data_IF_839725258978
#
_entry.id   IF_839725258978
#
_cell.length_a   1.000
_cell.length_b   1.000
_cell.length_c   1.000
_cell.angle_alpha   90.00
_cell.angle_beta   90.00
_cell.angle_gamma   90.00
#
_symmetry.space_group_name_H-M   'P 1'
#
loop_
_entity.id
_entity.type
_entity.pdbx_description
1 polymer ?
#
# COMPACT_ATOMS: atom_id res chain seq x y z
N UNK A 1 -23.25 3.44 -9.13
CA UNK A 1 -21.96 2.67 -9.02
C UNK A 1 -22.68 1.84 -7.67
N UNK A 2 -22.77 0.62 -7.33
CA UNK A 2 -22.70 -0.31 -6.17
C UNK A 2 -22.53 0.24 -5.41
N UNK A 3 -22.39 0.50 -3.70
CA UNK A 3 -22.02 0.51 -2.59
C UNK A 3 -20.93 -0.10 -2.48
N UNK A 4 -19.54 -0.27 -1.54
CA UNK A 4 -19.21 -1.36 -1.45
C UNK A 4 -18.50 -0.98 0.13
N UNK A 5 -18.05 -1.53 0.99
CA UNK A 5 -17.65 -1.22 1.98
C UNK A 5 -16.48 -2.77 2.41
N UNK A 6 -15.28 -2.16 2.92
CA UNK A 6 -14.60 -3.03 4.08
C UNK A 6 -15.43 -3.36 5.18
N UNK A 7 -15.47 -4.12 5.66
CA UNK A 7 -16.23 -4.91 6.74
C UNK A 7 -15.14 -5.42 7.59
N UNK A 8 -14.21 -6.36 7.57
CA UNK A 8 -12.73 -7.10 8.24
C UNK A 8 -11.50 -6.79 7.58
N UNK A 9 -10.77 -6.68 8.02
CA UNK A 9 -9.26 -6.39 7.86
C UNK A 9 -8.05 -7.14 9.51
N UNK A 10 -7.83 -8.40 8.92
CA UNK A 10 -6.62 -8.77 9.59
C UNK A 10 -4.93 -8.15 9.08
N UNK A 11 -3.92 -8.31 9.80
CA UNK A 11 -2.71 -7.44 9.17
C UNK A 11 -1.65 -8.46 10.12
N UNK A 12 -0.38 -9.05 10.19
CA UNK A 12 0.91 -8.93 10.40
C UNK A 12 2.32 -8.29 10.10
N UNK A 13 2.76 -8.11 10.64
CA UNK A 13 3.75 -7.42 9.99
C UNK A 13 5.20 -7.69 11.28
N UNK A 14 6.37 -8.33 10.56
CA UNK A 14 7.39 -8.52 11.65
C UNK A 14 8.75 -8.50 10.58
N UNK A 15 9.78 -7.77 10.98
CA UNK A 15 11.23 -7.75 10.33
C UNK A 15 11.57 -9.04 9.65
N UNK A 16 11.23 -10.22 10.14
CA UNK A 16 11.67 -11.03 9.63
C UNK A 16 10.78 -12.38 10.14
N UNK A 17 10.08 -13.35 9.27
CA UNK A 17 9.16 -14.11 9.49
C UNK A 17 9.55 -15.64 8.97
N UNK A 18 9.35 -16.73 9.80
CA UNK A 18 10.33 -18.18 9.52
C UNK A 18 8.85 -18.98 8.53
N UNK A 19 7.81 -18.55 8.93
CA UNK A 19 6.70 -19.04 7.96
C UNK A 19 6.38 -19.06 6.88
N UNK A 20 6.01 -19.56 5.75
CA UNK A 20 5.99 -19.72 4.56
C UNK A 20 4.83 -18.99 4.37
N UNK A 21 4.55 -18.77 3.44
CA UNK A 21 3.00 -17.60 2.58
C UNK A 21 2.22 -18.30 3.25
N UNK A 22 2.11 -19.36 3.43
CA UNK A 22 0.91 -19.95 3.44
C UNK A 22 0.28 -20.05 5.17
N UNK A 23 1.58 -20.40 5.47
CA UNK A 23 1.56 -20.53 7.36
C UNK A 23 1.29 -19.07 7.72
N UNK A 24 1.60 -18.03 7.16
CA UNK A 24 1.36 -16.59 7.41
C UNK A 24 -0.34 -16.33 7.12
N UNK A 25 -0.28 -16.48 6.08
CA UNK A 25 -1.78 -16.24 5.50
C UNK A 25 -2.96 -16.60 6.26
N UNK A 26 -3.09 -18.19 6.14
CA UNK A 26 -3.73 -18.50 7.43
C UNK A 26 -4.26 -18.21 8.53
N UNK A 27 -4.12 -17.48 9.49
CA UNK A 27 -4.48 -16.96 10.61
C UNK A 27 -5.31 -15.72 10.41
N UNK A 28 -4.37 -14.86 9.02
CA UNK A 28 -4.84 -13.43 8.91
C UNK A 28 -6.68 -14.14 7.89
N UNK A 29 -6.34 -14.82 6.96
CA UNK A 29 -7.68 -15.17 6.37
C UNK A 29 -8.85 -15.89 7.68
N UNK A 30 -8.18 -16.37 8.35
CA UNK A 30 -9.28 -17.36 9.47
C UNK A 30 -10.06 -15.80 10.43
N UNK A 31 -9.17 -15.11 10.60
CA UNK A 31 -9.52 -13.87 11.61
C UNK A 31 -10.10 -12.89 10.78
N UNK A 32 -10.13 -12.84 9.54
CA UNK A 32 -11.03 -11.81 8.82
C UNK A 32 -12.31 -12.63 8.22
N UNK A 33 -12.99 -13.67 8.25
CA UNK A 33 -13.95 -14.63 8.33
C UNK A 33 -14.53 -15.28 9.40
N UNK A 34 -13.90 -15.21 11.19
CA UNK A 34 -14.43 -15.80 12.07
C UNK A 34 -14.98 -14.03 12.30
N UNK A 35 -14.40 -12.53 12.11
CA UNK A 35 -14.82 -11.73 12.78
C UNK A 35 -16.35 -11.46 11.83
N UNK A 36 -16.20 -11.93 10.73
CA UNK A 36 -17.60 -11.94 9.68
C UNK A 36 -19.00 -13.19 9.65
N UNK A 37 -18.48 -14.16 10.06
CA UNK A 37 -18.56 -15.26 10.37
C UNK A 37 -19.35 -15.56 8.85
N UNK A 38 -18.29 -15.20 7.82
CA UNK A 38 -18.53 -16.04 6.49
C UNK A 38 -17.56 -17.50 6.64
N UNK A 39 -18.51 -18.33 5.49
CA UNK A 39 -17.56 -19.32 5.13
C UNK A 39 -17.53 -19.26 3.64
N UNK A 40 -16.86 -20.53 3.17
CA UNK A 40 -16.12 -20.26 2.01
C UNK A 40 -17.24 -20.12 1.00
N UNK A 41 -18.42 -20.53 1.47
CA UNK A 41 -19.47 -20.55 0.41
C UNK A 41 -20.13 -19.64 0.26
N UNK A 42 -20.25 -18.68 1.21
CA UNK A 42 -20.54 -17.39 0.82
C UNK A 42 -19.93 -16.51 0.51
N UNK A 43 -18.55 -16.29 0.55
CA UNK A 43 -17.57 -15.51 -0.97
C UNK A 43 -17.41 -16.27 -1.95
N UNK A 44 -17.88 -14.70 -2.97
CA UNK A 44 -18.59 -14.51 -4.07
C UNK A 44 -16.59 -14.59 -5.02
N UNK A 45 -16.15 -14.14 -4.41
CA UNK A 45 -14.55 -13.82 -5.42
C UNK A 45 -13.71 -13.57 -4.17
N UNK A 46 -12.66 -14.55 -4.84
CA UNK A 46 -11.09 -14.49 -3.83
C UNK A 46 -9.77 -13.41 -4.76
N UNK A 47 -9.34 -12.58 -4.69
CA UNK A 47 -8.47 -11.70 -5.36
C UNK A 47 -7.26 -11.58 -4.23
N UNK A 48 -5.86 -11.97 -4.94
CA UNK A 48 -4.64 -11.36 -4.01
C UNK A 48 -3.71 -10.57 -5.05
N UNK A 49 -3.10 -10.18 -3.99
CA UNK A 49 -1.17 -9.53 -4.91
C UNK A 49 -0.16 -9.84 -4.43
N UNK A 50 0.80 -10.30 -4.76
CA UNK A 50 1.98 -10.77 -4.62
C UNK A 50 3.19 -10.51 -5.50
N UNK A 51 4.18 -11.16 -5.49
CA UNK A 51 5.31 -11.35 -6.55
C UNK A 51 6.28 -12.71 -6.49
N UNK A 52 5.94 -13.31 -7.64
CA UNK A 52 6.67 -14.40 -7.58
C UNK A 52 8.46 -14.22 -7.73
N UNK A 53 8.77 -12.51 -8.17
CA UNK A 53 10.52 -12.27 -8.07
C UNK A 53 10.25 -12.22 -6.62
N UNK A 54 9.91 -11.80 -5.60
CA UNK A 54 10.06 -11.47 -4.42
C UNK A 54 10.43 -13.08 -3.24
N UNK A 55 8.88 -14.03 -4.05
CA UNK A 55 9.07 -14.81 -3.39
C UNK A 55 10.66 -16.16 -3.81
N UNK A 56 10.92 -15.77 -4.83
CA UNK A 56 12.16 -16.49 -5.83
C UNK A 56 11.43 -17.61 -6.02
N UNK A 57 10.30 -17.93 -6.12
CA UNK A 57 9.81 -19.40 -6.80
C UNK A 57 8.83 -19.07 -7.26
N UNK A 58 8.38 -19.86 -8.68
CA UNK A 58 7.43 -19.28 -9.36
C UNK A 58 6.49 -19.60 -8.56
N UNK A 59 5.32 -19.52 -9.45
CA UNK A 59 3.72 -19.83 -9.27
C UNK A 59 3.53 -19.52 -7.81
N UNK A 60 4.08 -18.91 -6.85
CA UNK A 60 4.29 -18.39 -5.67
C UNK A 60 2.22 -18.54 -4.86
N UNK A 61 1.82 -17.42 -5.61
CA UNK A 61 0.39 -17.00 -5.47
C UNK A 61 -0.07 -18.11 -5.89
N UNK A 62 -0.13 -19.20 -6.34
CA UNK A 62 -1.20 -20.90 -7.13
C UNK A 62 -1.03 -21.61 -5.30
N UNK A 63 0.29 -21.71 -5.00
CA UNK A 63 0.50 -22.33 -3.29
C UNK A 63 -0.44 -21.79 -2.38
N UNK A 64 -0.39 -19.92 -2.06
CA UNK A 64 -1.16 -19.42 -1.21
C UNK A 64 -2.30 -19.85 -1.25
N UNK A 65 -3.01 -19.99 -2.44
CA UNK A 65 -4.36 -20.52 -2.72
C UNK A 65 -4.87 -21.57 -1.37
N UNK A 66 -3.74 -22.46 -1.04
CA UNK A 66 -4.19 -23.26 0.30
C UNK A 66 -4.91 -22.63 1.37
N UNK A 67 -3.86 -21.49 1.54
CA UNK A 67 -4.55 -20.46 2.67
C UNK A 67 -6.25 -20.32 2.64
N UNK A 68 -6.56 -20.33 1.30
CA UNK A 68 -7.92 -19.73 1.23
C UNK A 68 -8.83 -20.93 1.15
N UNK A 69 -8.86 -22.34 0.83
CA UNK A 69 -9.64 -23.38 1.06
C UNK A 69 -10.07 -23.61 -0.22
N UNK A 70 -10.43 -25.07 -0.57
CA UNK A 70 -10.56 -25.77 -2.09
C UNK A 70 -11.64 -25.54 -2.33
N UNK A 71 -12.53 -25.37 -1.69
CA UNK A 71 -14.09 -25.97 -1.68
C UNK A 71 -14.87 -24.85 -0.71
N UNK A 72 -16.21 -24.39 -1.28
CA UNK A 72 -16.81 -24.40 -3.21
C UNK A 72 -15.44 -24.15 -3.87
N UNK A 73 -15.18 -24.33 -4.87
CA UNK A 73 -14.50 -23.59 -5.52
C UNK A 73 -15.41 -22.52 -6.20
N UNK A 74 -14.61 -21.51 -6.95
CA UNK A 74 -15.27 -19.96 -6.79
C UNK A 74 -14.30 -19.41 -8.29
N UNK A 75 -14.16 -18.72 -8.96
CA UNK A 75 -13.21 -17.60 -9.39
C UNK A 75 -12.21 -17.21 -8.75
N UNK A 76 -11.33 -17.10 -9.11
CA UNK A 76 -10.13 -16.05 -7.88
C UNK A 76 -9.36 -15.52 -9.21
N UNK A 77 -8.78 -14.68 -8.95
CA UNK A 77 -7.52 -13.76 -9.67
C UNK A 77 -6.97 -13.13 -8.47
N UNK A 78 -5.00 -13.14 -9.93
CA UNK A 78 -3.76 -12.38 -9.35
C UNK A 78 -3.53 -11.24 -9.96
N UNK A 79 -3.24 -10.48 -9.39
CA UNK A 79 -2.28 -9.19 -9.78
C UNK A 79 -0.97 -9.55 -9.08
N UNK A 80 -0.11 -9.56 -10.16
CA UNK A 80 1.62 -9.49 -9.61
C UNK A 80 2.00 -8.13 -9.30
N UNK A 81 1.41 -7.82 -8.22
CA UNK A 81 1.93 -6.44 -7.74
C UNK A 81 0.94 -6.28 -6.09
N UNK A 82 1.26 -4.67 -5.66
CA UNK A 82 0.39 -4.79 -4.26
C UNK A 82 -0.77 -4.92 -4.26
N UNK A 83 -1.60 -5.78 -2.76
CA UNK A 83 -2.86 -5.89 -2.85
C UNK A 83 -4.10 -5.05 -2.86
N UNK A 84 -3.23 -3.81 -2.90
CA UNK A 84 -4.53 -2.56 -3.42
C UNK A 84 -5.17 -2.84 -4.74
N UNK A 85 -4.15 -3.12 -5.38
CA UNK A 85 -4.49 -3.71 -7.09
C UNK A 85 -5.78 -4.48 -6.94
N UNK A 86 -5.21 -6.38 -6.25
CA UNK A 86 -6.41 -6.84 -5.67
C UNK A 86 -7.54 -6.55 -5.60
N UNK A 87 -7.74 -5.29 -4.36
CA UNK A 87 -8.85 -4.97 -3.98
C UNK A 87 -9.38 -3.73 -5.19
N UNK A 88 -8.51 -3.31 -5.73
CA UNK A 88 -9.34 -2.25 -7.13
C UNK A 88 -9.68 -3.09 -8.15
N UNK A 89 -9.38 -4.31 -8.79
CA UNK A 89 -10.36 -5.50 -9.30
C UNK A 89 -11.19 -6.05 -8.48
N UNK A 90 -11.14 -6.29 -7.39
CA UNK A 90 -12.26 -6.55 -6.72
C UNK A 90 -13.56 -5.87 -6.92
N UNK A 91 -12.80 -4.22 -6.65
CA UNK A 91 -13.91 -3.48 -6.67
C UNK A 91 -14.76 -3.58 -7.83
N UNK A 92 -13.73 -3.46 -8.82
CA UNK A 92 -15.10 -3.78 -10.34
C UNK A 92 -15.97 -4.59 -10.35
N UNK A 93 -15.33 -5.80 -9.80
CA UNK A 93 -16.33 -7.54 -9.92
C UNK A 93 -17.56 -6.82 -9.06
N UNK A 94 -17.58 -6.29 -8.11
CA UNK A 94 -18.49 -5.51 -7.69
C UNK A 94 -19.89 -4.68 -8.13
N UNK A 95 -18.87 -3.65 -8.69
CA UNK A 95 -19.43 -3.10 -9.66
C UNK A 95 -20.06 -3.60 -10.93
N UNK A 96 -19.61 -5.04 -11.70
CA UNK A 96 -20.83 -6.11 -12.39
C UNK A 96 -22.32 -6.47 -11.69
N UNK A 97 -21.79 -6.30 -10.54
CA UNK A 97 -23.11 -7.03 -10.27
C UNK A 97 -23.49 -8.07 -9.87
N UNK A 98 -21.89 -9.21 -9.99
CA UNK A 98 -22.05 -10.22 -10.07
C UNK A 98 -21.68 -11.16 -8.70
N UNK A 99 -21.07 -10.45 -8.12
CA UNK A 99 -20.59 -11.12 -6.06
C UNK A 99 -21.16 -9.81 -5.25
N UNK A 100 -21.65 -10.05 -4.48
CA UNK A 100 -22.03 -9.91 -2.66
C UNK A 100 -21.04 -9.38 -1.68
N UNK A 101 -20.44 -10.31 -1.94
CA UNK A 101 -19.04 -10.53 -0.85
C UNK A 101 -17.87 -11.11 -1.54
N UNK A 102 -16.40 -10.51 -1.22
CA UNK A 102 -15.31 -11.00 -1.63
C UNK A 102 -14.18 -11.23 -0.24
N UNK A 103 -13.00 -11.83 -0.80
CA UNK A 103 -12.13 -12.08 0.47
C UNK A 103 -10.70 -11.15 -0.95
N UNK A 104 -10.17 -10.47 -0.08
CA UNK A 104 -8.87 -9.47 -0.74
C UNK A 104 -7.70 -10.44 0.01
N UNK A 105 -6.59 -10.57 -0.32
CA UNK A 105 -5.31 -10.79 0.73
C UNK A 105 -4.29 -10.08 0.01
N UNK A 106 -3.09 -10.20 0.70
CA UNK A 106 -1.95 -9.77 0.33
C UNK A 106 -0.65 -10.37 1.03
N UNK A 107 -0.24 -10.24 0.35
CA UNK A 107 1.76 -10.89 1.37
C UNK A 107 3.04 -10.46 0.49
N UNK A 108 3.92 -9.91 1.03
CA UNK A 108 5.29 -9.62 0.94
C UNK A 108 6.22 -10.55 2.00
N UNK A 109 7.27 -11.01 1.80
CA UNK A 109 7.94 -11.15 1.92
C UNK A 109 9.63 -11.05 1.75
N UNK A 110 9.58 -10.16 2.22
CA UNK A 110 11.34 -9.53 1.65
C UNK A 110 12.18 -9.77 2.11
N UNK A 111 12.74 -10.81 2.97
CA UNK A 111 13.68 -11.53 3.92
C UNK A 111 14.04 -12.48 3.66
N UNK A 112 14.03 -13.23 2.23
CA UNK A 112 14.19 -14.38 2.06
C UNK A 112 15.94 -14.29 0.98
N UNK A 113 15.30 -13.13 0.12
CA UNK A 113 16.60 -12.91 -1.21
C UNK A 113 16.84 -11.36 -1.39
N UNK A 114 17.59 -10.67 -1.92
CA UNK A 114 18.59 -10.00 -2.47
C UNK A 114 16.96 -8.81 -3.15
N UNK A 115 16.45 -7.69 -2.26
CA UNK A 115 15.49 -6.56 -2.80
C UNK A 115 16.26 -5.89 -3.92
N UNK A 116 17.53 -5.88 -4.23
CA UNK A 116 18.37 -4.57 -4.74
C UNK A 116 18.02 -5.64 -6.14
N UNK A 117 18.43 -7.16 -6.15
CA UNK A 117 18.24 -7.39 -7.71
C UNK A 117 17.16 -7.74 -8.30
N UNK A 118 15.75 -8.17 -6.90
CA UNK A 118 14.40 -8.06 -7.26
C UNK A 118 14.55 -7.00 -7.85
N UNK A 119 14.56 -6.03 -7.07
CA UNK A 119 13.78 -4.49 -8.03
C UNK A 119 14.44 -3.71 -8.42
N UNK A 120 15.49 -4.09 -8.97
CA UNK A 120 16.58 -3.60 -10.37
C UNK A 120 15.25 -4.32 -11.58
N UNK A 121 14.82 -5.49 -11.68
CA UNK A 121 14.14 -6.13 -12.65
C UNK A 121 13.17 -5.22 -13.07
N UNK A 122 12.56 -4.42 -12.32
CA UNK A 122 11.41 -3.94 -13.17
C UNK A 122 11.27 -2.40 -13.60
N UNK A 123 12.53 -2.06 -13.54
CA UNK A 123 13.65 -0.94 -14.53
C UNK A 123 13.15 -1.50 -16.15
N UNK A 124 13.08 -0.33 -17.03
CA UNK A 124 13.02 -0.35 -18.03
C UNK A 124 13.88 -1.48 -18.88
N UNK A 125 13.94 -2.54 -19.39
CA UNK A 125 14.80 -3.39 -19.55
C UNK A 125 15.84 -3.13 -20.49
N UNK A 126 15.75 -2.20 -21.72
CA UNK A 126 16.50 -1.96 -22.64
C UNK A 126 17.56 -0.35 -22.59
N UNK A 127 17.50 -0.10 -21.22
CA UNK A 127 18.07 1.23 -20.82
C UNK A 127 18.78 1.41 -19.69
N UNK A 128 17.64 1.15 -18.74
CA UNK A 128 18.04 0.95 -17.17
C UNK A 128 18.01 -0.14 -16.34
N UNK A 129 17.79 -1.13 -17.02
CA UNK A 129 17.60 -2.58 -16.09
C UNK A 129 19.24 -2.91 -16.61
N UNK A 130 19.83 -2.89 -17.29
CA UNK A 130 21.39 -2.97 -17.46
C UNK A 130 22.21 -2.65 -16.81
N UNK A 131 21.86 -1.53 -16.36
CA UNK A 131 23.19 -0.83 -15.11
C UNK A 131 22.81 -1.22 -13.66
N UNK A 132 21.88 -2.09 -13.80
CA UNK A 132 21.30 -3.12 -12.14
C UNK A 132 21.34 -1.85 -11.29
N UNK A 133 20.91 -0.19 -11.38
CA UNK A 133 21.01 0.45 -9.73
C UNK A 133 20.36 0.09 -8.75
N UNK A 134 20.44 0.05 -7.94
CA UNK A 134 19.75 -0.36 -6.66
C UNK A 134 18.34 0.66 -6.57
N UNK A 135 17.33 0.57 -5.62
CA UNK A 135 16.59 1.12 -5.56
C UNK A 135 16.27 2.21 -4.71
N UNK A 136 17.50 2.40 -3.74
CA UNK A 136 17.94 3.82 -2.56
C UNK A 136 18.22 4.39 -3.58
N UNK A 137 19.32 4.15 -4.37
CA UNK A 137 20.26 4.86 -5.53
C UNK A 137 19.31 5.90 -6.48
N UNK A 138 18.48 5.07 -7.16
CA UNK A 138 17.16 5.63 -7.73
C UNK A 138 16.36 6.57 -6.97
N UNK A 139 15.87 6.75 -5.64
CA UNK A 139 15.27 7.33 -4.54
C UNK A 139 16.04 8.34 -4.18
N UNK A 140 17.00 8.30 -4.30
CA UNK A 140 18.99 9.44 -4.08
C UNK A 140 18.32 10.17 -5.43
N UNK A 141 18.54 9.92 -6.46
CA UNK A 141 18.32 10.83 -7.74
C UNK A 141 16.65 11.83 -7.60
N UNK A 142 15.82 11.05 -7.19
CA UNK A 142 14.66 11.97 -6.71
C UNK A 142 15.25 12.85 -5.58
N UNK A 143 15.61 12.89 -4.71
CA UNK A 143 16.00 13.76 -3.14
C UNK A 143 16.94 14.53 -4.06
N UNK A 144 18.02 14.28 -5.07
CA UNK A 144 18.96 14.85 -4.93
C UNK A 144 18.32 16.70 -6.10
N UNK A 145 17.33 15.82 -7.04
CA UNK A 145 16.82 16.74 -7.95
C UNK A 145 16.09 17.51 -6.95
N UNK A 146 15.09 17.14 -5.91
CA UNK A 146 14.38 18.24 -5.27
C UNK A 146 15.36 19.05 -4.17
N UNK A 147 16.24 18.69 -4.35
CA UNK A 147 17.22 19.21 -2.80
C UNK A 147 17.70 20.76 -3.91
N UNK A 148 18.23 20.23 -5.33
CA UNK A 148 19.09 21.48 -6.08
C UNK A 148 17.88 22.14 -5.97
N UNK A 149 16.75 21.74 -6.50
CA UNK A 149 15.83 23.09 -6.76
C UNK A 149 15.49 24.12 -5.28
N UNK A 150 15.42 23.95 -4.46
CA UNK A 150 15.48 24.24 -3.20
C UNK A 150 13.96 23.90 -2.84
N UNK A 151 13.18 22.64 -3.04
CA UNK A 151 12.05 22.86 -3.40
C UNK A 151 11.98 21.67 -2.01
N UNK A 152 12.73 21.00 -1.23
CA UNK A 152 12.76 20.40 0.00
C UNK A 152 14.32 20.83 0.45
N UNK A 153 14.45 20.76 1.82
CA UNK A 153 15.67 20.84 2.61
C UNK A 153 16.22 19.12 3.71
N UNK A 154 17.01 19.22 3.93
CA UNK A 154 17.32 17.92 5.03
C UNK A 154 16.76 17.84 5.84
N UNK A 155 16.42 19.08 6.38
CA UNK A 155 15.47 19.58 7.80
C UNK A 155 13.83 18.87 7.69
N UNK A 156 13.30 19.10 5.90
CA UNK A 156 12.08 18.61 5.84
C UNK A 156 12.56 16.97 5.66
N UNK A 157 13.74 16.26 5.45
CA UNK A 157 13.26 15.02 5.27
C UNK A 157 13.94 14.54 6.91
N UNK A 158 14.56 15.29 8.03
CA UNK A 158 15.13 14.93 9.09
C UNK A 158 13.50 15.14 10.20
N UNK A 159 12.35 16.21 9.90
CA UNK A 159 11.18 15.96 10.27
C UNK A 159 10.37 15.09 9.87
N UNK A 160 10.61 14.16 9.04
CA UNK A 160 9.80 13.14 8.19
C UNK A 160 10.44 11.75 8.62
N UNK A 161 11.51 11.73 8.90
CA UNK A 161 12.22 10.88 9.71
C UNK A 161 12.05 10.45 11.22
N UNK A 162 11.77 11.88 11.92
CA UNK A 162 11.16 11.61 13.08
C UNK A 162 9.67 11.52 13.41
N UNK A 163 8.72 12.03 12.04
CA UNK A 163 7.07 11.57 12.21
C UNK A 163 7.41 10.00 11.58
N UNK A 164 8.00 9.30 10.92
CA UNK A 164 8.08 8.10 10.47
C UNK A 164 8.39 7.15 11.80
N UNK A 165 9.28 7.58 12.61
CA UNK A 165 10.10 6.99 14.21
C UNK A 165 10.81 6.19 13.69
N UNK A 166 11.68 6.35 12.76
CA UNK A 166 12.93 5.57 12.07
C UNK A 166 14.17 6.12 13.26
N UNK A 167 13.61 7.73 13.96
CA UNK A 167 14.49 8.23 14.58
C UNK A 167 14.10 9.25 15.72
N UNK A 168 14.50 9.64 16.93
CA UNK A 168 14.03 10.34 17.89
C UNK A 168 14.33 11.61 17.73
N UNK A 169 15.64 12.47 17.22
CA UNK A 169 15.56 13.46 16.89
C UNK A 169 16.74 14.06 15.88
N UNK A 170 16.63 15.33 15.39
CA UNK A 170 17.02 15.83 14.16
C UNK A 170 18.73 15.87 14.30
N UNK A 171 19.26 15.95 15.63
CA UNK A 171 20.64 15.93 15.71
C UNK A 171 21.35 14.27 15.43
N UNK A 172 20.14 13.37 15.87
CA UNK A 172 20.48 11.98 15.42
C UNK A 172 20.53 11.64 13.96
N UNK A 173 19.51 12.61 13.18
CA UNK A 173 19.32 12.47 11.68
C UNK A 173 20.91 12.88 11.18
N UNK A 174 21.16 14.27 11.30
CA UNK A 174 22.58 14.93 10.87
C UNK A 174 23.58 14.46 11.71
N UNK A 175 24.02 13.46 12.18
CA UNK A 175 25.26 12.56 13.07
C UNK A 175 25.22 11.35 12.25
N UNK A 176 23.75 10.51 11.47
CA UNK A 176 24.34 9.66 10.59
C UNK A 176 25.03 9.61 8.76
N UNK A 177 25.79 9.12 8.77
CA UNK A 177 26.23 9.21 7.39
C UNK A 177 25.14 8.99 6.42
N UNK A 178 25.42 9.59 5.28
CA UNK A 178 24.71 9.54 3.98
C UNK A 178 25.26 8.15 3.41
N UNK A 179 23.72 7.27 3.41
CA UNK A 179 23.52 6.27 2.59
C UNK A 179 23.83 5.99 1.32
N UNK A 180 23.12 6.79 0.41
CA UNK A 180 22.83 6.67 -1.01
C UNK A 180 22.50 8.25 -1.20
N UNK A 181 23.68 9.02 -1.10
CA UNK A 181 24.06 10.73 -1.29
C UNK A 181 22.63 11.48 -2.37
N UNK A 182 21.60 11.94 -1.66
CA UNK A 182 21.70 12.24 -0.58
C UNK A 182 21.14 11.89 0.78
N UNK A 183 20.17 10.94 0.91
CA UNK A 183 20.03 10.30 1.73
C UNK A 183 20.89 9.19 2.72
N UNK A 184 20.14 9.43 3.84
CA UNK A 184 20.70 8.85 4.95
C UNK A 184 19.70 7.44 5.85
N UNK A 185 20.19 6.85 6.36
CA UNK A 185 19.25 5.45 6.70
C UNK A 185 18.04 5.90 7.15
N UNK A 186 17.53 6.69 7.83
CA UNK A 186 16.73 7.47 8.37
C UNK A 186 15.52 7.58 7.30
N UNK A 187 16.23 8.09 5.87
CA UNK A 187 15.75 8.28 5.22
C UNK A 187 14.89 6.80 4.31
N UNK A 188 15.52 5.82 4.05
CA UNK A 188 14.88 4.89 3.73
C UNK A 188 14.50 3.68 4.18
N UNK A 189 13.80 2.94 3.40
CA UNK A 189 12.82 1.48 4.34
C UNK A 189 13.74 0.81 4.63
N UNK A 190 13.14 0.49 5.96
CA UNK A 190 13.74 -0.60 6.59
C UNK A 190 12.28 -1.75 6.12
N UNK A 191 12.88 -2.71 5.76
CA UNK A 191 11.95 -4.50 4.86
C UNK A 191 11.32 -5.04 6.26
N UNK A 192 10.09 -5.24 5.87
CA UNK A 192 9.16 -6.38 6.92
C UNK A 192 8.73 -7.34 6.37
N UNK A 193 8.62 -8.80 6.75
CA UNK A 193 7.73 -9.64 5.93
C UNK A 193 6.26 -9.06 6.39
N UNK A 194 5.36 -9.67 5.68
CA UNK A 194 3.92 -9.33 6.34
C UNK A 194 2.97 -9.60 5.29
N UNK A 195 1.85 -9.65 5.89
CA UNK A 195 0.81 -10.24 4.87
C UNK A 195 -1.06 -9.20 5.35
N UNK A 196 -1.77 -9.43 4.90
CA UNK A 196 -3.12 -8.05 5.44
C UNK A 196 -4.00 -9.72 4.18
N UNK A 197 -5.21 -9.30 4.71
CA UNK A 197 -6.28 -9.97 4.49
C UNK A 197 -7.51 -9.15 5.02
N UNK A 198 -8.62 -9.18 4.20
CA UNK A 198 -9.63 -8.52 4.05
C UNK A 198 -10.65 -9.19 3.45
N UNK A 199 -12.33 -8.90 4.20
CA UNK A 199 -13.48 -9.02 3.70
C UNK A 199 -14.05 -7.49 3.47
N UNK A 200 -14.67 -7.78 2.07
CA UNK A 200 -15.57 -6.65 1.53
C UNK A 200 -16.82 -7.13 1.06
N UNK A 201 -17.71 -6.30 1.26
CA UNK A 201 -19.28 -6.82 0.94
C UNK A 201 -19.77 -5.54 0.73
N UNK A 202 -20.80 -5.47 -0.56
CA UNK A 202 -22.21 -4.95 -0.97
C UNK A 202 -22.83 -4.21 0.16
N UNK A 203 -23.49 -3.35 -0.53
CA UNK A 203 -24.63 -3.11 0.07
C UNK A 203 -25.82 -4.01 0.85
N UNK A 204 -26.43 -3.80 1.72
CA UNK A 204 -26.98 -4.63 2.41
C UNK A 204 -26.15 -5.94 3.18
N UNK A 205 -25.52 -6.45 2.46
CA UNK A 205 -24.38 -7.65 3.09
C UNK A 205 -23.28 -6.90 4.03
N UNK A 206 -23.08 -5.94 3.50
CA UNK A 206 -22.11 -4.86 4.68
C UNK A 206 -22.64 -5.03 5.73
N UNK A 207 -23.58 -3.86 6.11
CA UNK A 207 -24.43 -3.78 6.92
C UNK A 207 -25.08 -5.09 8.03
N UNK A 208 -24.68 -5.80 7.49
CA UNK A 208 -25.28 -6.98 8.51
C UNK A 208 -24.39 -7.68 9.02
N UNK A 209 -22.73 -7.43 8.60
CA UNK A 209 -21.26 -7.89 8.85
C UNK A 209 -20.83 -6.89 9.32
N UNK A 210 -21.00 -5.84 9.50
CA UNK A 210 -20.53 -4.67 10.47
C UNK A 210 -20.71 -3.63 10.78
N UNK A 211 -20.87 -2.93 12.12
CA UNK A 211 -21.91 -2.12 12.72
C UNK A 211 -21.55 -0.44 11.64
N UNK A 212 -20.35 -0.61 11.83
CA UNK A 212 -19.95 0.83 10.58
C UNK A 212 -18.95 0.37 9.48
N UNK A 213 -19.36 -0.03 8.69
CA UNK A 213 -18.71 -0.60 7.74
C UNK A 213 -17.71 0.67 7.14
N UNK A 214 -16.71 0.29 6.38
CA UNK A 214 -16.01 1.59 5.82
C UNK A 214 -15.94 1.39 4.41
N UNK A 215 -17.00 2.09 4.04
CA UNK A 215 -17.74 2.97 2.89
C UNK A 215 -16.92 3.36 1.61
N UNK A 216 -16.22 2.38 0.50
CA UNK A 216 -15.23 3.21 -0.44
C UNK A 216 -16.27 3.97 -1.03
N UNK A 217 -15.73 5.41 -1.30
CA UNK A 217 -16.83 6.37 -1.95
C UNK A 217 -15.93 7.40 -2.78
N UNK A 218 -14.67 7.22 -3.05
CA UNK A 218 -14.29 6.96 -4.09
C UNK A 218 -12.32 6.19 -4.25
N UNK A 219 -12.29 5.29 -5.74
CA UNK A 219 -11.22 4.50 -5.97
C UNK A 219 -10.58 5.03 -7.20
N UNK A 220 -9.43 5.53 -7.48
CA UNK A 220 -9.07 5.34 -8.88
C UNK A 220 -7.13 4.96 -8.63
N UNK A 221 -6.42 4.43 -9.61
CA UNK A 221 -5.51 4.29 -9.89
C UNK A 221 -4.94 5.16 -11.47
N UNK A 222 -3.72 5.57 -11.39
CA UNK A 222 -3.26 5.89 -12.26
C UNK A 222 -1.46 5.80 -12.25
N UNK A 223 -0.86 5.63 -13.72
CA UNK A 223 0.52 5.11 -13.78
C UNK A 223 1.29 6.57 -14.75
N UNK A 224 2.24 6.64 -14.58
CA UNK A 224 3.05 7.28 -15.09
C UNK A 224 4.02 7.02 -16.04
N UNK A 225 4.77 7.53 -16.68
CA UNK A 225 5.78 7.00 -17.83
C UNK A 225 6.34 6.06 -16.64
N UNK A 226 6.79 4.82 -17.69
CA UNK A 226 7.54 3.68 -16.89
C UNK A 226 9.22 4.40 -17.74
N UNK A 227 9.60 4.78 -18.07
CA UNK A 227 10.52 5.68 -18.62
C UNK A 227 11.17 6.73 -17.35
N UNK A 228 12.06 6.65 -16.16
CA UNK A 228 11.87 8.04 -15.13
C UNK A 228 12.50 9.02 -16.12
N UNK A 229 13.45 9.06 -17.26
CA UNK A 229 14.03 9.72 -17.70
C UNK A 229 13.05 11.12 -18.42
N UNK A 230 11.72 10.59 -18.91
CA UNK A 230 11.08 11.53 -18.87
C UNK A 230 10.22 12.27 -18.44
N UNK A 231 9.90 11.25 -17.25
CA UNK A 231 9.03 12.30 -15.82
C UNK A 231 9.86 13.07 -14.98
N UNK A 232 8.96 14.49 -14.51
CA UNK A 232 9.33 15.41 -13.73
C UNK A 232 8.98 14.57 -12.58
N UNK A 233 10.74 14.61 -11.88
CA UNK A 233 10.46 14.00 -10.34
C UNK A 233 10.47 15.05 -9.26
N UNK A 234 10.27 15.84 -9.50
CA UNK A 234 9.50 17.08 -8.49
C UNK A 234 7.71 16.47 -8.56
N UNK A 235 7.43 15.95 -9.34
CA UNK A 235 5.98 15.78 -9.69
C UNK A 235 5.38 14.54 -9.39
N UNK A 236 4.26 14.11 -9.15
CA UNK A 236 3.36 12.59 -9.30
C UNK A 236 1.94 13.29 -10.11
N UNK A 237 2.32 13.16 -10.96
CA UNK A 237 0.95 13.26 -12.30
C UNK A 237 -0.14 12.69 -11.95
N UNK A 238 0.42 11.02 -11.72
CA UNK A 238 -0.63 9.98 -11.47
C UNK A 238 -1.25 10.21 -10.02
N UNK A 239 -0.62 10.43 -8.94
CA UNK A 239 -0.96 10.72 -7.84
C UNK A 239 -2.05 11.87 -7.70
N UNK A 240 -1.50 12.75 -8.48
CA UNK A 240 -2.77 13.52 -8.01
C UNK A 240 -4.00 13.73 -9.00
N UNK A 241 -4.43 13.14 -10.26
CA UNK A 241 -5.24 12.47 -10.99
C UNK A 241 -6.22 11.74 -10.59
N UNK A 242 -4.86 10.49 -9.69
CA UNK A 242 -5.82 9.59 -8.76
C UNK A 242 -6.85 10.31 -7.84
N UNK A 243 -6.32 11.16 -7.27
CA UNK A 243 -6.66 11.66 -5.62
C UNK A 243 -7.91 12.75 -6.41
N UNK A 244 -8.05 12.99 -7.52
CA UNK A 244 -9.08 14.14 -8.08
C UNK A 244 -10.05 12.99 -8.05
N UNK A 245 -9.83 12.12 -9.01
CA UNK A 245 -10.92 11.29 -9.81
C UNK A 245 -11.54 10.31 -8.61
N UNK A 246 -11.02 10.11 -7.53
CA UNK A 246 -10.95 9.44 -5.81
C UNK A 246 -11.68 10.17 -5.44
N UNK A 247 -11.68 11.43 -5.56
CA UNK A 247 -12.71 12.82 -5.05
C UNK A 247 -12.08 13.28 -3.89
N UNK A 248 -10.82 13.14 -3.72
CA UNK A 248 -10.03 13.49 -2.01
C UNK A 248 -10.24 15.52 -2.11
N UNK A 249 -10.78 15.92 -3.22
CA UNK A 249 -11.38 17.42 -3.37
C UNK A 249 -12.64 17.63 -2.91
N UNK A 250 -13.33 17.03 -2.51
CA UNK A 250 -14.39 17.13 -2.03
C UNK A 250 -14.94 18.17 -0.94
N UNK A 251 -14.37 16.96 -0.13
CA UNK A 251 -14.25 16.59 1.47
C UNK A 251 -13.21 16.89 2.26
N UNK A 252 -12.27 17.27 3.34
CA UNK A 252 -11.18 17.38 4.01
C UNK A 252 -11.23 15.71 4.81
N UNK A 253 -9.77 15.11 4.40
CA UNK A 253 -10.08 14.23 5.25
C UNK A 253 -9.25 14.25 6.52
N UNK A 254 -9.91 13.15 7.68
CA UNK A 254 -9.42 13.00 8.97
C UNK A 254 -7.87 12.91 9.33
N UNK A 255 -7.79 11.74 8.68
CA UNK A 255 -6.26 10.77 8.47
C UNK A 255 -6.13 10.62 7.05
N UNK A 256 -4.70 10.27 6.68
CA UNK A 256 -4.23 9.82 5.41
C UNK A 256 -3.30 8.80 5.95
N UNK A 257 -3.82 7.31 5.12
CA UNK A 257 -2.13 6.57 5.30
C UNK A 257 -1.63 6.26 4.02
N UNK A 258 -0.52 6.59 3.86
CA UNK A 258 0.03 7.06 2.60
C UNK A 258 0.95 5.76 2.63
N UNK A 259 1.09 4.89 1.36
CA UNK A 259 2.52 4.19 0.87
C UNK A 259 3.74 4.94 0.56
N UNK A 260 4.75 5.31 1.19
CA UNK A 260 5.64 5.92 1.10
C UNK A 260 6.64 4.95 1.32
N UNK A 261 7.69 4.61 0.58
CA UNK A 261 9.52 4.25 1.48
C UNK A 261 10.11 4.87 1.62
N UNK A 262 10.32 6.53 1.08
CA UNK A 262 11.65 7.35 1.93
C UNK A 262 10.85 8.40 2.18
N UNK A 263 11.83 8.96 2.91
CA UNK A 263 11.09 10.41 3.49
C UNK A 263 10.89 11.88 2.29
N UNK A 264 11.97 11.38 1.50
CA UNK A 264 11.55 12.68 -0.25
C UNK A 264 10.39 12.38 -0.33
N UNK A 265 9.99 10.99 -0.74
CA UNK A 265 8.40 10.70 -1.42
C UNK A 265 6.92 11.01 -0.54
N UNK A 266 7.55 10.64 1.17
CA UNK A 266 5.81 11.07 2.03
C UNK A 266 6.05 12.96 1.60
N UNK A 267 7.35 13.64 1.65
CA UNK A 267 7.31 14.71 1.56
C UNK A 267 6.48 15.16 0.49
N UNK A 268 6.96 14.68 -1.28
CA UNK A 268 6.59 14.74 -2.33
C UNK A 268 5.18 14.65 -2.36
N UNK A 269 4.54 13.22 -2.06
CA UNK A 269 3.24 13.02 -1.74
C UNK A 269 2.32 13.88 -1.59
N UNK A 270 2.40 14.36 -0.35
CA UNK A 270 1.81 15.09 0.55
C UNK A 270 2.01 16.83 0.10
N UNK A 271 2.92 17.07 -0.63
CA UNK A 271 2.64 18.68 -1.48
C UNK A 271 1.53 18.36 -2.22
N UNK A 272 2.01 17.07 -3.55
CA UNK A 272 0.89 16.97 -4.37
C UNK A 272 -0.47 16.66 -4.22
N UNK A 273 -0.45 16.25 -2.99
CA UNK A 273 -1.95 15.68 -2.44
C UNK A 273 -2.57 17.58 -1.88
N UNK A 274 -1.97 18.23 -1.87
CA UNK A 274 -2.14 19.52 -0.87
C UNK A 274 -2.07 18.77 0.71
N UNK A 275 -1.79 17.80 1.15
CA UNK A 275 -1.66 17.42 2.62
C UNK A 275 -0.63 17.95 3.48
N UNK A 276 -0.97 18.10 4.89
CA UNK A 276 -0.26 18.80 6.06
C UNK A 276 1.02 18.22 5.44
N UNK A 277 2.20 18.48 5.72
CA UNK A 277 3.86 17.37 6.11
C UNK A 277 3.56 17.31 7.16
N UNK A 278 2.98 17.89 8.21
CA UNK A 278 3.13 17.59 9.64
C UNK A 278 1.43 17.55 10.35
N UNK A 279 0.80 16.57 9.71
CA UNK A 279 -0.75 16.15 10.30
C UNK A 279 -0.65 15.81 11.90
N UNK A 280 -2.12 16.73 12.12
CA UNK A 280 -2.43 16.31 13.32
C UNK A 280 -2.61 14.89 14.06
N UNK A 281 -3.35 14.23 12.84
CA UNK A 281 -3.02 12.56 13.11
C UNK A 281 -2.47 12.01 12.15
N UNK A 282 -1.42 11.42 12.53
CA UNK A 282 0.10 10.63 11.82
C UNK A 282 -0.67 8.85 11.51
N UNK A 283 -0.10 8.27 10.60
CA UNK A 283 -0.33 7.02 10.65
C UNK A 283 0.37 6.69 12.01
N UNK A 284 0.05 5.73 11.85
CA UNK A 284 0.78 4.59 13.43
C UNK A 284 2.20 3.88 12.84
N UNK A 285 1.48 3.33 11.76
CA UNK A 285 2.47 2.32 10.72
C UNK A 285 3.02 2.75 9.56
N UNK A 286 4.04 3.65 9.35
CA UNK A 286 4.82 4.27 8.71
C UNK A 286 5.62 2.61 7.65
N UNK A 287 5.23 2.75 6.60
CA UNK A 287 6.06 1.98 5.64
C UNK A 287 7.39 2.14 5.45
N UNK A 288 8.00 3.33 5.44
CA UNK A 288 9.64 3.92 5.89
C UNK A 288 10.55 2.97 7.44
N UNK A 289 9.23 2.95 8.28
CA UNK A 289 9.69 1.80 9.26
C UNK A 289 9.63 0.13 8.92
N UNK A 290 8.39 0.07 8.23
CA UNK A 290 8.41 -1.66 8.26
C UNK A 290 7.62 -1.98 6.23
N UNK A 291 8.20 -1.64 4.99
CA UNK A 291 7.57 -1.72 3.86
C UNK A 291 8.02 -3.12 3.92
N UNK A 292 6.08 -3.99 3.36
CA UNK A 292 6.27 -5.15 2.93
C UNK A 292 5.86 -5.36 1.82
N UNK A 293 6.78 -4.06 0.81
CA UNK A 293 6.12 -4.23 -0.66
C UNK A 293 4.95 -4.51 -1.13
N UNK A 294 4.84 -6.05 -1.59
CA UNK A 294 3.10 -6.05 -1.72
C UNK A 294 2.03 -5.80 -1.16
N UNK A 295 2.45 -6.18 -0.17
CA UNK A 295 1.10 -5.82 1.48
C UNK A 295 1.03 -4.59 1.57
N UNK A 296 2.04 -3.66 1.56
CA UNK A 296 2.23 -1.82 1.65
C UNK A 296 1.29 -1.32 1.82
N UNK A 297 0.41 -0.98 0.29
CA UNK A 297 -0.18 -0.31 0.43
C UNK A 297 -2.00 -1.07 0.34
N UNK A 298 -2.41 -2.33 0.57
CA UNK A 298 -3.45 -2.96 0.91
C UNK A 298 -3.22 -2.83 2.19
N UNK A 299 -1.95 -2.84 3.33
CA UNK A 299 -2.00 -2.07 4.77
C UNK A 299 -3.04 -1.20 5.01
N UNK A 300 -1.98 -0.15 3.85
CA UNK A 300 -3.05 1.17 4.30
C UNK A 300 -4.62 1.31 4.17
N UNK A 301 -4.90 0.87 2.98
CA UNK A 301 -6.20 0.96 3.15
C UNK A 301 -6.83 -0.06 4.36
N UNK A 302 -6.38 -1.08 4.98
CA UNK A 302 -6.95 -1.85 6.30
C UNK A 302 -6.48 -0.60 7.52
N UNK A 303 -5.56 -0.15 7.62
CA UNK A 303 -5.05 0.75 9.15
C UNK A 303 -6.41 1.97 8.51
N UNK A 304 -6.55 2.83 7.10
CA UNK A 304 -8.04 3.78 7.31
C UNK A 304 -9.19 3.15 7.16
N UNK A 305 -9.39 1.63 7.30
CA UNK A 305 -10.84 1.02 7.89
C UNK A 305 -10.66 1.20 8.82
N UNK A 306 -9.78 0.69 9.75
CA UNK A 306 -10.02 0.41 11.30
C UNK A 306 -9.66 2.04 11.87
N UNK A 307 -9.04 3.06 11.22
CA UNK A 307 -9.48 4.17 11.86
C UNK A 307 -11.35 4.67 11.74
N UNK A 308 -11.76 4.38 10.88
CA UNK A 308 -13.19 4.52 10.75
C UNK A 308 -14.07 3.49 12.12
N UNK A 309 -14.29 1.96 12.08
CA UNK A 309 -14.08 1.26 12.67
C UNK A 309 -14.13 1.74 14.25
N UNK A 310 -12.83 1.89 14.59
CA UNK A 310 -12.42 2.29 16.52
C UNK A 310 -13.21 4.21 16.18
N UNK A 311 -13.86 4.81 15.73
CA UNK A 311 -14.36 5.88 15.59
C UNK A 311 -13.23 7.47 16.08
N UNK A 312 -11.89 6.96 14.99
CA UNK A 312 -10.45 8.01 15.46
C UNK A 312 -10.64 8.74 14.11
N UNK A 313 -11.67 8.45 13.02
CA UNK A 313 -12.15 9.39 11.64
C UNK A 313 -13.50 8.72 10.92
N UNK A 314 -13.80 9.89 10.42
CA UNK A 314 -15.42 9.59 9.59
C UNK A 314 -15.06 9.74 8.11
N UNK A 315 -13.85 10.22 7.74
CA UNK A 315 -13.42 10.07 6.25
C UNK A 315 -12.05 10.11 6.30
N UNK A 316 -11.78 8.93 5.69
CA UNK A 316 -10.21 8.59 5.33
C UNK A 316 -9.83 8.52 4.15
N UNK A 317 -8.48 8.87 3.82
CA UNK A 317 -7.45 8.45 2.51
C UNK A 317 -6.78 7.03 2.85
N UNK A 318 -6.46 6.43 1.75
CA UNK A 318 -5.57 5.62 1.78
C UNK A 318 -4.78 5.32 0.15
N UNK A 319 -3.60 5.71 0.52
CA UNK A 319 -2.65 5.51 -0.80
C UNK A 319 -2.02 3.95 -1.16
N UNK A 320 -1.93 3.95 -2.08
CA UNK A 320 -0.85 2.86 -2.40
C UNK A 320 0.37 3.10 -3.87
N UNK A 321 1.22 2.71 -3.32
CA UNK A 321 1.89 2.59 -4.82
C UNK A 321 3.07 1.70 -4.85
N UNK A 322 3.52 1.37 -6.72
CA UNK A 322 3.94 0.21 -7.45
C UNK A 322 5.33 0.81 -8.51
N UNK A 323 6.58 0.45 -7.94
CA UNK A 323 7.29 1.09 -9.32
C UNK A 323 8.16 1.48 -8.38
N UNK A 324 9.40 2.24 -9.58
CA UNK A 324 10.51 2.88 -9.15
C UNK A 324 9.67 4.40 -9.03
N UNK A 325 10.03 5.30 -8.31
CA UNK A 325 10.18 6.60 -8.25
C UNK A 325 8.51 7.12 -8.00
N UNK A 326 7.43 6.44 -7.57
CA UNK A 326 6.15 6.33 -7.34
C UNK A 326 5.35 6.04 -8.91
N UNK A 327 5.88 5.59 -9.68
CA UNK A 327 5.30 5.12 -10.65
C UNK A 327 3.59 4.91 -11.07
N UNK A 328 3.51 4.30 -10.42
CA UNK A 328 1.90 3.74 -10.22
C UNK A 328 1.10 4.31 -8.68
N UNK A 329 0.64 4.58 -8.82
CA UNK A 329 -0.45 5.04 -7.19
C UNK A 329 -1.82 4.91 -7.33
N UNK A 330 -2.61 4.63 -6.64
CA UNK A 330 -3.53 4.19 -6.35
C UNK A 330 -4.44 5.26 -5.15
N UNK A 331 -5.63 5.64 -4.98
CA UNK A 331 -6.20 6.40 -3.94
C UNK A 331 -7.61 5.67 -3.72
N UNK A 332 -7.37 5.37 -2.58
CA UNK A 332 -8.61 4.73 -1.81
C UNK A 332 -9.22 5.82 -0.76
N UNK A 333 -10.50 6.47 -0.83
CA UNK A 333 -11.28 7.55 0.17
C UNK A 333 -12.33 6.50 0.47
N UNK A 334 -11.92 6.57 1.88
CA UNK A 334 -13.57 5.59 2.84
C UNK A 334 -14.00 6.95 3.67
N UNK A 335 -14.92 6.17 4.07
CA UNK A 335 -16.14 6.98 4.74
C UNK A 335 -16.88 5.84 5.99
N UNK A 336 -17.26 6.42 6.65
CA UNK A 336 -18.03 5.63 7.99
C UNK A 336 -19.19 5.78 7.59
N UNK A 337 -20.31 6.77 6.50
CA UNK A 337 -21.30 6.99 6.34
C UNK A 337 -21.41 6.85 4.67
N UNK A 338 -22.65 5.57 4.22
CA UNK A 338 -23.31 5.48 2.97
C UNK A 338 -23.82 6.63 2.58
N UNK A 339 -22.46 7.31 1.30
CA UNK A 339 -22.93 8.69 0.78
C UNK A 339 -23.49 7.99 -0.46
#
# INVERSE_FOLDING_TARGET
MRKVAIVSASSRQEEKMLDNEVEMMVPLISEVREATGLDQTEIGFTCSGSSDFLAGQAFSFVMTLDAVGPVPPISESHVEMDGAWALYETWVKFQMGVIDTALVYSYGKPSPGSLQDVLSTQLDPYYVAPLWPDAHAIAALQARHLLEKEEISFEDLADCAIRAGTIDSKEEYFDQPMFADPLRRADCPTYADGGVAMILAAEGKAEELCDRPAWITGIDHRIDSHHFGVRNLSAIPSAKKAALNAGLHQTEVDLAELHTSYTVQDILLRKELNLPLNPKKSSKNHPIKAETLMASGLLRIAEAARAIWNNEASRTLAHATSGPLMQQNLMCVLSGEKE
#
